data_IF_326419252073
#
_entry.id   IF_326419252073
#
_cell.length_a   1.000
_cell.length_b   1.000
_cell.length_c   1.000
_cell.angle_alpha   90.00
_cell.angle_beta   90.00
_cell.angle_gamma   90.00
#
_symmetry.space_group_name_H-M   'P 1'
#
loop_
_entity.id
_entity.type
_entity.pdbx_description
1 polymer ?
#
# COMPACT_ATOMS: atom_id res chain seq x y z
N UNK A 1 13.49 -57.91 -29.27
CA UNK A 1 15.37 -57.48 -29.62
C UNK A 1 15.25 -56.49 -29.59
N UNK A 2 15.74 -54.99 -28.68
CA UNK A 2 16.60 -53.73 -29.21
C UNK A 2 16.00 -52.90 -29.80
N UNK A 3 15.86 -51.71 -29.60
CA UNK A 3 16.32 -50.90 -28.67
C UNK A 3 15.97 -48.99 -29.13
N UNK A 4 15.96 -48.83 -27.38
CA UNK A 4 15.37 -47.66 -27.29
C UNK A 4 16.43 -46.29 -28.26
N UNK A 5 15.90 -44.79 -28.61
CA UNK A 5 16.43 -43.97 -28.61
C UNK A 5 15.50 -42.93 -29.11
N UNK A 6 15.65 -41.50 -27.64
CA UNK A 6 14.83 -40.55 -28.57
C UNK A 6 14.06 -40.00 -26.90
N UNK A 7 15.13 -39.85 -25.53
CA UNK A 7 14.32 -38.80 -24.84
C UNK A 7 14.48 -37.77 -24.52
N UNK A 8 13.54 -37.02 -24.24
CA UNK A 8 13.86 -35.59 -23.36
C UNK A 8 13.84 -34.43 -24.38
N UNK A 9 12.26 -33.99 -24.99
CA UNK A 9 12.06 -32.27 -25.15
C UNK A 9 11.32 -32.37 -24.28
N UNK A 10 12.00 -31.33 -23.42
CA UNK A 10 12.02 -30.80 -21.98
C UNK A 10 10.26 -30.11 -21.94
N UNK A 11 9.66 -30.03 -21.28
CA UNK A 11 8.72 -29.64 -20.73
C UNK A 11 8.78 -28.60 -19.92
N UNK A 12 9.59 -27.61 -20.68
CA UNK A 12 9.93 -26.03 -20.12
C UNK A 12 8.57 -25.13 -20.05
N UNK A 13 7.38 -25.34 -20.20
CA UNK A 13 6.04 -24.80 -20.19
C UNK A 13 5.49 -24.36 -18.77
N UNK A 14 6.09 -24.87 -17.53
CA UNK A 14 5.67 -24.94 -16.24
C UNK A 14 6.53 -24.00 -15.15
N UNK A 15 7.16 -22.91 -15.92
CA UNK A 15 7.96 -22.03 -14.62
C UNK A 15 7.14 -20.62 -14.87
N UNK A 16 6.07 -20.45 -15.72
CA UNK A 16 5.74 -19.37 -15.10
C UNK A 16 4.00 -19.40 -14.27
N UNK A 17 4.66 -19.80 -12.81
CA UNK A 17 3.45 -20.17 -12.10
C UNK A 17 3.47 -18.43 -11.76
N UNK A 18 2.01 -18.16 -12.82
CA UNK A 18 1.31 -17.06 -12.12
C UNK A 18 0.80 -17.24 -10.71
N UNK A 19 1.78 -16.25 -10.18
CA UNK A 19 1.13 -15.79 -8.82
C UNK A 19 0.04 -15.81 -8.78
N UNK A 20 -1.01 -16.35 -7.97
CA UNK A 20 -2.14 -15.88 -7.88
C UNK A 20 -2.54 -14.55 -7.17
N UNK A 21 -3.30 -13.35 -8.11
CA UNK A 21 -2.85 -12.44 -7.59
C UNK A 21 -3.37 -12.01 -5.97
N UNK A 22 -2.53 -12.27 -5.15
CA UNK A 22 -3.20 -12.27 -3.82
C UNK A 22 -2.88 -10.55 -3.72
N UNK A 23 -4.02 -10.30 -3.07
CA UNK A 23 -4.67 -8.87 -3.42
C UNK A 23 -3.72 -8.01 -2.27
N UNK A 24 -3.29 -6.99 -3.13
CA UNK A 24 -1.98 -6.27 -2.25
C UNK A 24 -2.13 -5.59 -0.87
N UNK A 25 -1.29 -5.38 -0.18
CA UNK A 25 -1.68 -4.67 0.94
C UNK A 25 -1.75 -3.33 1.17
N UNK A 26 -2.88 -2.54 0.87
CA UNK A 26 -2.88 -1.62 0.78
C UNK A 26 -2.65 -0.57 1.92
N UNK A 27 -1.95 0.51 1.77
CA UNK A 27 -1.73 1.47 2.90
C UNK A 27 -2.30 2.86 2.45
N UNK A 28 -3.14 3.28 2.99
CA UNK A 28 -3.62 4.71 3.49
C UNK A 28 -2.86 5.73 3.84
N UNK A 29 -2.46 6.86 3.16
CA UNK A 29 -1.58 8.28 3.91
C UNK A 29 -2.56 9.64 3.55
N UNK A 30 -2.89 9.57 5.04
CA UNK A 30 -3.74 10.81 4.79
C UNK A 30 -2.67 11.87 5.17
N UNK A 31 -2.41 13.21 4.51
CA UNK A 31 -1.28 13.88 4.69
C UNK A 31 -1.71 15.48 3.97
N UNK A 32 -0.97 16.57 4.32
CA UNK A 32 -0.86 17.71 3.85
C UNK A 32 0.45 17.52 3.12
N UNK A 33 0.45 16.91 1.45
CA UNK A 33 1.00 16.86 0.69
C UNK A 33 1.59 18.43 0.06
N UNK A 34 0.84 19.19 0.01
CA UNK A 34 0.94 20.43 -0.25
C UNK A 34 0.82 21.37 1.41
N UNK A 35 0.80 22.73 1.30
CA UNK A 35 0.72 23.52 2.21
C UNK A 35 1.57 23.46 3.38
N UNK A 36 1.18 24.04 4.46
CA UNK A 36 1.77 24.27 5.63
C UNK A 36 2.55 22.87 6.76
N UNK A 37 1.84 21.87 6.21
CA UNK A 37 2.22 20.47 6.87
C UNK A 37 3.03 19.99 6.03
N UNK A 38 3.27 20.62 4.93
CA UNK A 38 4.12 19.72 3.30
C UNK A 38 5.37 19.00 4.28
N UNK A 39 6.40 19.78 4.72
CA UNK A 39 7.80 19.70 5.03
C UNK A 39 7.79 18.76 6.19
N UNK A 40 6.51 18.12 6.93
CA UNK A 40 6.34 16.92 8.05
C UNK A 40 5.98 16.14 7.16
N UNK A 41 4.79 15.97 6.23
CA UNK A 41 4.35 15.02 5.85
C UNK A 41 5.15 14.31 4.85
N UNK A 42 5.62 15.20 3.60
CA UNK A 42 6.51 14.60 2.34
C UNK A 42 7.03 13.52 2.87
N UNK A 43 7.98 14.09 3.87
CA UNK A 43 9.14 13.15 4.25
C UNK A 43 8.64 11.99 4.28
N UNK A 44 7.53 12.03 5.12
CA UNK A 44 7.04 10.08 5.56
C UNK A 44 6.43 9.68 4.45
N UNK A 45 5.68 10.21 3.39
CA UNK A 45 5.19 9.92 2.64
C UNK A 45 6.43 8.77 1.31
N UNK A 46 7.41 9.94 1.15
CA UNK A 46 8.61 9.37 0.30
C UNK A 46 9.44 8.40 1.26
N UNK A 47 9.30 8.40 2.23
CA UNK A 47 10.16 6.97 3.58
C UNK A 47 9.34 5.67 3.21
N UNK A 48 8.02 5.83 3.41
CA UNK A 48 6.89 5.05 3.43
C UNK A 48 6.49 4.48 1.47
N UNK A 49 6.55 4.86 0.58
CA UNK A 49 7.16 4.71 -0.71
C UNK A 49 8.28 4.07 -0.93
N UNK A 50 9.36 4.87 -0.40
CA UNK A 50 10.84 3.49 -0.53
C UNK A 50 11.20 2.73 0.33
N UNK A 51 10.27 2.63 1.38
CA UNK A 51 9.98 1.18 1.94
C UNK A 51 9.37 0.17 1.30
N UNK A 52 8.38 0.73 0.77
CA UNK A 52 7.66 0.04 0.02
C UNK A 52 7.97 -0.77 -1.22
N UNK A 53 9.00 -0.01 -2.24
CA UNK A 53 9.44 -0.44 -3.21
C UNK A 53 10.70 -1.56 -2.76
N UNK A 54 11.76 -1.01 -1.73
CA UNK A 54 12.47 -2.25 -1.14
C UNK A 54 11.55 -3.52 -0.75
N UNK A 55 10.44 -3.93 -0.36
CA UNK A 55 9.81 -5.13 0.58
C UNK A 55 9.50 -5.31 -0.66
N UNK A 56 8.71 -4.86 -1.84
CA UNK A 56 8.58 -5.39 -3.26
C UNK A 56 9.26 -6.12 -3.82
N UNK A 57 10.19 -5.19 -4.23
CA UNK A 57 11.66 -5.81 -4.75
C UNK A 57 12.29 -7.40 -4.38
N UNK A 58 12.23 -7.20 -2.69
CA UNK A 58 12.55 -8.38 -2.09
C UNK A 58 11.35 -9.81 -1.89
N UNK A 59 10.22 -9.26 -2.97
CA UNK A 59 9.08 -10.41 -3.17
C UNK A 59 8.39 -10.25 -2.00
N UNK A 60 8.20 -8.76 -1.44
CA UNK A 60 6.46 -8.73 -0.74
C UNK A 60 6.74 -9.27 0.69
N UNK A 61 5.68 -9.58 1.23
CA UNK A 61 5.15 -9.89 2.35
C UNK A 61 4.19 -11.23 2.40
N UNK A 62 4.60 -11.86 2.36
CA UNK A 62 4.08 -13.10 2.15
C UNK A 62 3.32 -13.49 1.03
N UNK A 63 4.43 -12.96 0.04
CA UNK A 63 4.11 -12.80 -1.36
C UNK A 63 2.79 -12.15 -1.69
N UNK A 64 2.74 -11.15 -0.93
CA UNK A 64 1.69 -9.37 -1.11
C UNK A 64 2.45 -8.80 -1.19
N UNK A 65 2.34 -8.14 -2.47
CA UNK A 65 2.68 -6.64 -2.97
C UNK A 65 2.18 -5.45 -1.49
N UNK A 66 2.79 -4.65 -1.79
CA UNK A 66 2.34 -3.02 -0.59
C UNK A 66 2.37 -2.24 -1.59
N UNK A 67 0.87 -1.31 -1.53
CA UNK A 67 0.73 -0.47 -2.45
C UNK A 67 0.68 0.63 -1.11
N UNK A 68 1.04 2.04 -1.62
CA UNK A 68 0.74 2.98 -0.95
C UNK A 68 -0.31 4.00 -1.34
N UNK A 69 -1.24 4.20 -1.01
CA UNK A 69 -2.23 5.01 -1.41
C UNK A 69 -2.13 6.61 -0.30
N UNK A 70 -2.25 7.78 -1.96
CA UNK A 70 -1.97 9.02 -0.48
C UNK A 70 -3.14 9.77 -0.96
N UNK A 71 -3.53 10.71 -0.16
CA UNK A 71 -4.66 11.91 -0.44
C UNK A 71 -4.02 13.24 0.16
N UNK A 72 -3.91 13.93 -0.72
CA UNK A 72 -3.67 15.27 -0.27
C UNK A 72 -4.33 16.61 0.86
N UNK A 73 -4.04 16.63 1.87
CA UNK A 73 -4.78 17.54 2.60
C UNK A 73 -5.14 18.84 2.09
N UNK A 74 -3.79 19.23 1.74
CA UNK A 74 -3.51 20.36 1.35
C UNK A 74 -3.25 21.63 2.74
N UNK A 75 -3.07 20.69 4.15
CA UNK A 75 -3.02 20.97 5.43
C UNK A 75 -4.33 21.34 5.80
N UNK A 76 -5.75 21.54 5.35
CA UNK A 76 -6.72 21.70 5.29
C UNK A 76 -7.08 20.48 6.44
N UNK A 77 -7.59 21.17 7.72
CA UNK A 77 -8.35 20.15 8.86
C UNK A 77 -9.29 19.58 8.31
N UNK A 78 -10.29 20.76 7.46
CA UNK A 78 -11.72 19.77 6.98
C UNK A 78 -11.66 18.73 5.81
N UNK A 79 -10.17 18.81 5.42
CA UNK A 79 -9.99 18.09 4.03
C UNK A 79 -9.79 16.19 4.79
N UNK A 80 -9.42 16.06 6.03
CA UNK A 80 -8.60 15.26 6.88
C UNK A 80 -9.50 13.97 6.46
N UNK A 81 -10.88 14.27 7.69
CA UNK A 81 -11.86 12.92 7.53
C UNK A 81 -12.35 12.83 6.43
N UNK A 82 -12.55 13.39 5.43
CA UNK A 82 -12.77 13.62 3.65
C UNK A 82 -11.88 12.27 2.78
N UNK A 83 -10.54 12.67 2.95
CA UNK A 83 -9.68 11.57 2.54
C UNK A 83 -9.52 10.40 3.34
N UNK A 84 -9.42 10.33 4.31
CA UNK A 84 -9.43 9.30 4.97
C UNK A 84 -10.77 8.39 4.50
N UNK A 85 -11.84 8.53 4.56
CA UNK A 85 -13.49 7.86 3.69
C UNK A 85 -13.02 7.38 2.59
N UNK A 86 -12.17 8.71 1.50
CA UNK A 86 -11.49 7.61 0.46
C UNK A 86 -10.99 6.27 0.35
N UNK A 87 -10.24 6.62 1.23
CA UNK A 87 -9.17 5.46 1.47
C UNK A 87 -9.72 4.40 2.13
N UNK A 88 -10.18 4.82 2.96
CA UNK A 88 -11.14 3.72 3.80
C UNK A 88 -12.28 2.72 2.68
N UNK A 89 -12.74 3.92 2.20
CA UNK A 89 -13.37 3.23 0.52
C UNK A 89 -12.99 2.28 -0.38
N UNK A 90 -11.65 2.41 -0.31
CA UNK A 90 -11.00 2.32 -1.79
C UNK A 90 -10.16 0.79 -0.80
N UNK A 91 -10.63 0.46 0.27
CA UNK A 91 -9.80 -0.99 1.34
C UNK A 91 -8.82 -0.99 1.40
N UNK A 92 -8.09 0.00 1.98
CA UNK A 92 -6.86 0.32 2.99
C UNK A 92 -6.97 -0.58 4.12
N UNK A 93 -6.15 -1.64 4.13
CA UNK A 93 -5.55 -2.40 5.21
C UNK A 93 -5.30 -1.91 6.70
N UNK A 94 -4.37 0.03 6.30
CA UNK A 94 -4.18 0.24 7.53
C UNK A 94 -4.16 2.06 7.00
N UNK A 95 -4.15 2.79 7.68
CA UNK A 95 -4.49 4.70 7.48
C UNK A 95 -3.69 4.80 8.23
N UNK A 96 -2.81 5.89 7.67
CA UNK A 96 -1.82 6.42 8.33
C UNK A 96 -2.36 7.89 8.47
N UNK A 97 -2.46 8.70 9.48
CA UNK A 97 -2.69 9.83 9.42
C UNK A 97 -1.75 11.03 9.48
N UNK A 98 -2.36 12.09 9.50
CA UNK A 98 -0.87 13.42 9.40
C UNK A 98 -0.33 13.46 10.38
N UNK A 99 0.62 14.17 10.56
CA UNK A 99 1.71 14.80 12.10
C UNK A 99 0.57 15.89 12.90
N UNK A 100 -0.52 16.04 12.51
CA UNK A 100 -1.00 17.40 13.63
C UNK A 100 -2.38 16.91 14.15
N UNK A 101 -2.51 17.00 15.36
CA UNK A 101 -3.27 16.41 16.61
C UNK A 101 -4.66 16.73 15.78
N UNK A 102 -5.42 17.73 14.96
CA UNK A 102 -6.77 17.84 15.08
C UNK A 102 -7.19 17.02 13.88
N UNK A 103 -6.13 17.28 12.91
CA UNK A 103 -6.50 16.68 11.36
C UNK A 103 -6.24 14.94 11.82
N UNK A 104 -5.44 14.60 12.85
CA UNK A 104 -5.32 13.23 13.02
C UNK A 104 -6.46 12.48 13.65
N UNK A 105 -6.96 13.05 14.66
CA UNK A 105 -8.51 12.94 15.76
C UNK A 105 -8.89 13.06 14.62
N UNK A 106 -9.84 13.64 13.67
CA UNK A 106 -10.52 13.75 12.53
C UNK A 106 -10.26 12.15 11.16
N UNK A 107 -9.40 11.77 11.00
CA UNK A 107 -8.83 11.00 9.90
C UNK A 107 -8.72 9.87 10.82
N UNK A 108 -8.61 9.77 12.17
CA UNK A 108 -8.26 8.40 13.15
C UNK A 108 -9.96 8.38 13.75
N UNK A 109 -10.65 8.81 13.81
CA UNK A 109 -12.12 8.44 14.27
C UNK A 109 -13.03 8.05 12.96
N UNK A 110 -12.13 8.19 11.57
CA UNK A 110 -12.90 7.41 10.17
C UNK A 110 -12.33 6.03 10.24
N UNK A 111 -10.73 6.15 10.79
CA UNK A 111 -10.50 4.69 10.85
C UNK A 111 -10.78 3.71 11.45
N UNK A 112 -11.63 4.38 12.95
CA UNK A 112 -11.79 3.57 14.39
C UNK A 112 -13.00 3.44 13.99
N UNK A 113 -13.92 3.87 13.38
CA UNK A 113 -15.36 3.20 12.98
C UNK A 113 -15.45 2.53 11.61
N UNK A 114 -14.36 2.64 10.89
CA UNK A 114 -14.68 1.55 9.61
C UNK A 114 -13.59 0.17 10.35
N UNK A 115 -13.15 0.03 11.71
CA UNK A 115 -12.04 -0.77 11.75
C UNK A 115 -11.03 -1.12 11.26
N UNK A 116 -10.29 -0.31 10.68
CA UNK A 116 -9.21 -0.03 9.75
C UNK A 116 -7.86 0.48 11.36
N UNK A 117 -6.79 -0.23 11.31
CA UNK A 117 -5.72 0.23 11.72
C UNK A 117 -4.93 1.92 11.54
N UNK A 118 -5.00 2.62 12.52
CA UNK A 118 -4.72 3.75 12.28
C UNK A 118 -3.22 4.12 13.25
#
# INVERSE_FOLDING_TARGET
MLKAKGLAVAMLVGLMGGSALADDIKIGVVGGQTGALAIFDQPLLLGAQLAAKKINAAGGIEGKTIQILARDTRSETSEAAVMAQELVSEGVNVLVTPADGDPTIAAGQVGQAADVLT
#
